data_IF_514688631125
#
_entry.id   IF_514688631125
#
_cell.length_a   1.000
_cell.length_b   1.000
_cell.length_c   1.000
_cell.angle_alpha   90.00
_cell.angle_beta   90.00
_cell.angle_gamma   90.00
#
_symmetry.space_group_name_H-M   'P 1'
#
loop_
_entity.id
_entity.type
_entity.pdbx_description
1 polymer ?
#
# COMPACT_ATOMS: atom_id res chain seq x y z
N UNK A 1 -18.28 3.97 18.37
CA UNK A 1 -16.23 3.81 18.55
C UNK A 1 -16.23 4.57 19.21
N UNK A 2 -16.74 6.00 20.38
CA UNK A 2 -16.13 6.15 21.22
C UNK A 2 -15.71 5.27 22.92
N UNK A 3 -16.43 4.63 23.54
CA UNK A 3 -16.16 3.00 23.99
C UNK A 3 -14.65 2.82 23.70
N UNK A 4 -14.26 1.97 22.50
CA UNK A 4 -13.36 1.74 21.63
C UNK A 4 -12.18 2.87 21.89
N UNK A 5 -12.23 3.69 21.40
CA UNK A 5 -11.53 4.94 21.45
C UNK A 5 -10.92 4.72 23.26
N UNK A 6 -11.78 4.96 24.12
CA UNK A 6 -11.19 4.50 25.68
C UNK A 6 -10.80 3.43 25.88
N UNK A 7 -11.38 2.78 25.47
CA UNK A 7 -10.65 1.34 25.73
C UNK A 7 -9.35 1.65 25.53
N UNK A 8 -9.17 1.78 24.12
CA UNK A 8 -7.64 1.79 23.57
C UNK A 8 -6.37 3.01 24.23
N UNK A 9 -7.35 4.35 24.77
CA UNK A 9 -6.12 5.13 25.36
C UNK A 9 -6.05 4.50 26.57
N UNK A 10 -6.84 3.90 27.43
CA UNK A 10 -7.05 3.16 28.97
C UNK A 10 -5.60 1.91 28.82
N UNK A 11 -5.85 1.35 27.32
CA UNK A 11 -5.08 0.16 27.43
C UNK A 11 -3.33 0.27 27.62
N UNK A 12 -3.61 1.18 26.12
CA UNK A 12 -2.28 1.55 25.49
C UNK A 12 -1.80 2.86 26.01
N UNK A 13 -2.34 4.23 26.18
CA UNK A 13 -2.36 4.96 26.75
C UNK A 13 -2.40 6.59 25.28
N UNK A 14 -2.32 7.54 26.08
CA UNK A 14 -1.83 8.99 25.20
C UNK A 14 -0.93 8.90 24.23
N UNK A 15 0.42 8.00 24.14
CA UNK A 15 1.36 8.09 23.49
C UNK A 15 1.39 7.13 21.81
N UNK A 16 0.01 6.76 22.01
CA UNK A 16 -0.03 6.11 20.67
C UNK A 16 -0.89 6.62 19.69
N UNK A 17 -0.55 6.06 18.33
CA UNK A 17 -1.84 6.64 17.23
C UNK A 17 -2.41 5.41 16.95
N UNK A 18 -4.04 5.81 16.31
CA UNK A 18 -4.60 4.62 16.24
C UNK A 18 -5.36 4.86 14.86
N UNK A 19 -4.98 3.76 14.19
CA UNK A 19 -6.05 3.76 12.73
C UNK A 19 -7.12 2.26 12.72
N UNK A 20 -8.43 2.72 13.14
CA UNK A 20 -9.47 1.79 12.95
C UNK A 20 -9.70 1.96 11.72
N UNK A 21 -10.12 0.66 11.08
CA UNK A 21 -10.92 0.07 9.40
C UNK A 21 -11.81 -0.79 10.13
N UNK A 22 -13.12 0.10 9.99
CA UNK A 22 -14.36 -0.40 10.59
C UNK A 22 -14.43 -1.86 9.58
N UNK A 23 -15.63 -3.10 9.65
CA UNK A 23 -15.89 -3.74 8.87
C UNK A 23 -16.51 -3.38 7.81
N UNK A 24 -16.03 -4.19 6.62
CA UNK A 24 -16.45 -3.91 5.12
C UNK A 24 -18.10 -4.89 4.87
N UNK A 25 -17.41 -6.05 5.30
CA UNK A 25 -18.91 -7.10 4.94
C UNK A 25 -19.01 -7.70 7.10
N UNK A 26 -20.76 -8.30 6.92
CA UNK A 26 -20.78 -8.71 7.78
C UNK A 26 -20.14 -9.87 8.13
N UNK A 27 -19.76 -9.68 10.00
CA UNK A 27 -19.23 -10.57 10.57
C UNK A 27 -17.56 -10.72 10.30
N UNK A 28 -16.91 -9.34 10.24
CA UNK A 28 -15.56 -9.05 10.20
C UNK A 28 -15.57 -8.24 11.60
N UNK A 29 -14.67 -8.12 11.85
CA UNK A 29 -14.07 -7.48 13.16
C UNK A 29 -13.28 -6.53 12.95
N UNK A 30 -13.83 -5.55 13.64
CA UNK A 30 -12.87 -3.97 13.93
C UNK A 30 -11.67 -4.21 13.94
N UNK A 31 -10.88 -3.61 12.77
CA UNK A 31 -9.34 -4.04 13.06
C UNK A 31 -9.24 -2.42 13.23
N UNK A 32 -8.18 -2.54 14.67
CA UNK A 32 -7.04 -1.47 14.90
C UNK A 32 -6.00 -1.58 15.14
N UNK A 33 -4.94 -0.73 13.81
CA UNK A 33 -3.84 -0.65 14.54
C UNK A 33 -3.22 0.32 15.33
N UNK A 34 -2.38 -0.32 15.88
CA UNK A 34 -1.85 0.51 16.72
C UNK A 34 -0.27 0.80 17.37
N UNK A 35 -0.04 1.79 17.22
CA UNK A 35 1.53 2.51 16.79
C UNK A 35 1.85 3.40 17.33
N UNK A 36 2.52 2.80 18.41
CA UNK A 36 3.66 3.54 19.53
C UNK A 36 4.72 2.31 19.82
N UNK A 37 5.34 2.74 21.08
CA UNK A 37 6.39 1.13 21.81
C UNK A 37 5.74 0.08 21.28
N UNK A 38 4.60 -0.08 21.66
CA UNK A 38 4.41 -1.32 20.88
C UNK A 38 3.23 -1.13 19.62
N UNK A 39 3.63 -1.75 18.92
CA UNK A 39 2.98 -2.33 17.50
C UNK A 39 2.01 -2.83 17.24
N UNK A 40 1.22 -2.74 16.34
CA UNK A 40 0.44 -4.44 16.21
C UNK A 40 -0.80 -3.94 15.67
N UNK A 41 -1.88 -4.71 15.70
CA UNK A 41 -3.06 -4.85 15.48
C UNK A 41 -3.80 -5.64 16.21
N UNK A 42 -5.39 -4.84 16.85
CA UNK A 42 -6.25 -5.59 17.89
C UNK A 42 -7.29 -5.93 17.23
N UNK A 43 -8.09 -6.99 17.39
CA UNK A 43 -9.42 -7.12 16.51
C UNK A 43 -10.06 -6.91 17.93
N UNK A 44 -11.45 -6.25 17.85
CA UNK A 44 -12.51 -5.78 18.18
C UNK A 44 -13.90 -6.45 17.76
N UNK A 45 -14.80 -6.69 18.69
CA UNK A 45 -16.24 -7.12 18.12
C UNK A 45 -16.45 -5.51 17.78
N UNK A 46 -17.53 -5.46 16.50
CA UNK A 46 -17.85 -4.47 15.96
C UNK A 46 -18.89 -3.33 17.25
N UNK A 47 -20.13 -4.68 17.45
CA UNK A 47 -21.02 -4.52 18.19
C UNK A 47 -20.85 -4.04 19.68
N UNK A 48 -19.89 -4.46 20.06
CA UNK A 48 -19.79 -4.99 22.17
C UNK A 48 -18.34 -3.99 22.14
N UNK A 49 -17.13 -3.82 21.07
CA UNK A 49 -16.42 -3.32 21.76
C UNK A 49 -14.82 -4.35 22.40
N UNK A 50 -15.59 -5.29 22.09
CA UNK A 50 -15.04 -6.58 23.17
C UNK A 50 -13.59 -6.40 22.47
N UNK A 51 -12.48 -6.97 23.26
CA UNK A 51 -11.57 -7.47 21.95
C UNK A 51 -11.25 -8.99 22.02
N UNK A 52 -11.26 -8.96 20.94
CA UNK A 52 -11.32 -10.90 20.87
C UNK A 52 -9.82 -11.34 20.22
N UNK A 53 -8.67 -10.30 20.40
CA UNK A 53 -7.60 -11.19 20.60
C UNK A 53 -6.35 -9.49 19.44
N UNK A 54 -5.08 -9.93 19.53
CA UNK A 54 -3.99 -8.95 19.32
C UNK A 54 -3.00 -9.69 18.47
N UNK A 55 -2.37 -8.93 17.77
CA UNK A 55 -1.66 -9.72 17.10
C UNK A 55 -0.58 -8.20 16.94
N UNK A 56 1.22 -8.81 17.67
CA UNK A 56 2.65 -8.34 17.63
C UNK A 56 2.55 -7.61 15.90
N UNK A 57 2.88 -6.08 15.65
CA UNK A 57 3.33 -5.94 14.36
C UNK A 57 4.44 -6.80 13.65
N UNK A 58 5.06 -7.85 14.42
CA UNK A 58 6.09 -8.67 13.84
C UNK A 58 5.65 -10.30 14.40
N UNK A 59 4.90 -10.36 14.64
CA UNK A 59 4.00 -11.71 14.84
C UNK A 59 3.26 -12.40 13.11
N UNK A 60 3.75 -13.74 13.27
CA UNK A 60 2.89 -14.19 11.80
C UNK A 60 3.80 -14.50 10.86
N UNK A 61 2.83 -15.70 10.10
CA UNK A 61 3.66 -16.02 8.49
C UNK A 61 3.68 -14.43 7.93
N UNK A 62 2.29 -14.41 7.52
CA UNK A 62 1.78 -13.30 6.66
C UNK A 62 2.51 -12.00 6.88
N UNK A 63 2.90 -11.47 8.43
CA UNK A 63 3.60 -10.43 8.33
C UNK A 63 4.98 -10.66 8.24
N UNK A 64 5.69 -11.64 8.86
CA UNK A 64 6.91 -12.22 7.94
C UNK A 64 6.94 -11.66 6.67
N UNK A 65 6.28 -12.37 6.00
CA UNK A 65 6.39 -12.21 4.35
C UNK A 65 6.22 -10.90 3.80
N UNK A 66 5.48 -10.40 4.73
CA UNK A 66 5.23 -9.04 4.14
C UNK A 66 6.13 -7.86 4.79
N UNK A 67 6.86 -8.18 5.88
CA UNK A 67 8.17 -7.60 6.03
C UNK A 67 9.38 -7.85 5.52
N UNK A 68 9.88 -8.76 5.07
CA UNK A 68 10.53 -9.36 4.34
C UNK A 68 10.56 -8.54 2.62
N UNK A 69 9.48 -8.58 1.96
CA UNK A 69 9.01 -8.21 1.03
C UNK A 69 8.93 -6.72 0.78
N UNK A 70 8.30 -6.01 1.65
CA UNK A 70 8.69 -4.14 1.73
C UNK A 70 9.94 -4.23 2.34
N UNK A 71 10.68 -4.64 3.01
CA UNK A 71 11.82 -4.19 4.02
C UNK A 71 12.73 -4.94 4.03
N UNK A 72 12.91 -6.43 3.40
CA UNK A 72 13.90 -7.23 4.05
C UNK A 72 13.80 -7.31 5.77
N UNK A 73 13.03 -7.10 6.18
CA UNK A 73 12.97 -6.96 7.68
C UNK A 73 14.21 -6.31 8.38
N UNK A 74 14.82 -4.89 7.46
CA UNK A 74 15.59 -4.12 7.53
C UNK A 74 15.67 -2.90 8.05
N UNK A 75 13.68 -2.37 8.16
CA UNK A 75 13.69 -0.98 8.19
C UNK A 75 13.82 -0.56 7.14
N UNK A 76 13.95 1.04 7.24
CA UNK A 76 14.56 2.03 6.24
C UNK A 76 15.81 1.31 5.47
N UNK A 77 16.58 0.60 5.60
CA UNK A 77 18.08 0.13 5.06
C UNK A 77 17.36 -0.85 3.98
N UNK A 78 16.33 -1.92 4.41
CA UNK A 78 16.15 -2.41 3.58
C UNK A 78 15.38 -2.11 1.95
N UNK A 79 14.25 -1.24 2.47
CA UNK A 79 13.37 -0.37 2.00
C UNK A 79 14.34 0.68 1.15
N UNK A 80 15.51 1.05 1.32
CA UNK A 80 16.75 1.86 0.57
C UNK A 80 17.23 0.91 -0.68
N UNK A 81 17.29 -0.34 -0.33
CA UNK A 81 18.25 -1.77 -0.86
C UNK A 81 16.98 -2.07 -1.49
N UNK A 82 16.15 -2.45 -1.56
CA UNK A 82 14.99 -2.57 -2.88
C UNK A 82 14.68 -1.81 -3.76
N UNK A 83 15.01 -0.14 -3.13
CA UNK A 83 14.44 0.52 -4.61
C UNK A 83 15.93 0.75 -5.21
N UNK A 84 16.95 0.26 -4.91
CA UNK A 84 18.24 -0.06 -5.50
C UNK A 84 17.69 -1.28 -6.58
N UNK A 85 17.71 -2.44 -6.09
CA UNK A 85 17.17 -3.49 -6.86
C UNK A 85 16.22 -3.59 -7.70
N UNK A 86 14.88 -3.18 -7.69
CA UNK A 86 14.37 -2.62 -8.34
C UNK A 86 14.97 -1.77 -9.51
N UNK A 87 15.40 -0.54 -9.10
CA UNK A 87 16.49 0.08 -10.47
C UNK A 87 16.89 -0.69 -11.35
N UNK A 88 17.90 -1.59 -10.89
CA UNK A 88 18.34 -2.85 -11.22
C UNK A 88 17.73 -3.47 -11.84
N UNK A 89 16.87 -4.32 -11.92
CA UNK A 89 15.72 -4.62 -12.01
C UNK A 89 14.91 -4.43 -13.67
N UNK A 90 14.67 -3.37 -13.66
CA UNK A 90 13.98 -2.59 -14.58
C UNK A 90 14.99 -1.85 -15.91
N UNK A 91 16.70 -1.89 -15.31
CA UNK A 91 17.62 -2.18 -16.40
C UNK A 91 17.74 -3.45 -16.83
N UNK A 92 17.94 -4.25 -16.20
CA UNK A 92 17.54 -6.02 -17.11
C UNK A 92 16.33 -6.16 -17.44
N UNK A 93 14.86 -5.74 -17.33
CA UNK A 93 14.11 -5.68 -18.27
C UNK A 93 14.22 -4.80 -19.51
N UNK A 94 14.72 -3.85 -19.65
CA UNK A 94 14.78 -3.01 -20.67
C UNK A 94 15.84 -3.72 -21.50
N UNK A 95 17.18 -4.01 -21.00
CA UNK A 95 17.70 -4.62 -21.65
C UNK A 95 18.10 -6.52 -22.23
N UNK A 96 16.93 -6.40 -21.30
CA UNK A 96 16.35 -8.27 -21.85
C UNK A 96 15.68 -8.35 -23.11
N UNK A 97 14.58 -6.88 -22.86
CA UNK A 97 13.47 -6.45 -23.99
C UNK A 97 14.49 -6.45 -25.35
N UNK A 98 15.43 -5.35 -25.00
CA UNK A 98 15.99 -5.09 -26.53
C UNK A 98 16.81 -6.42 -27.08
N UNK A 99 17.49 -7.20 -26.34
CA UNK A 99 18.40 -8.48 -26.87
C UNK A 99 17.43 -9.24 -27.37
N UNK A 100 16.19 -9.49 -26.50
CA UNK A 100 14.75 -10.34 -27.37
C UNK A 100 13.96 -9.96 -28.35
N UNK A 101 14.27 -8.85 -29.17
CA UNK A 101 13.57 -7.83 -29.94
C UNK A 101 13.94 -8.68 -31.48
N UNK A 102 12.78 -8.83 -31.55
CA UNK A 102 12.56 -9.88 -33.46
C UNK A 102 13.14 -8.63 -34.44
N UNK A 103 14.38 -9.45 -35.26
CA UNK A 103 14.84 -8.82 -36.13
C UNK A 103 13.59 -8.68 -37.63
N UNK A 104 12.47 -9.93 -37.31
CA UNK A 104 11.41 -9.88 -38.37
C UNK A 104 10.23 -10.66 -37.81
N UNK A 105 9.53 -9.96 -37.95
CA UNK A 105 7.78 -9.73 -37.21
C UNK A 105 6.80 -10.61 -38.04
N UNK A 106 6.22 -11.70 -37.26
CA UNK A 106 5.97 -11.80 -35.75
C UNK A 106 7.04 -12.33 -35.66
N UNK A 107 7.72 -12.16 -33.85
CA UNK A 107 8.31 -13.04 -33.20
C UNK A 107 8.33 -14.43 -32.74
N UNK A 108 9.02 -15.32 -33.17
CA UNK A 108 8.89 -16.72 -32.20
C UNK A 108 8.49 -17.05 -31.02
N UNK A 109 7.60 -17.10 -30.54
CA UNK A 109 7.10 -17.87 -28.86
C UNK A 109 7.25 -18.82 -28.99
N UNK A 110 7.95 -19.74 -29.57
CA UNK A 110 8.21 -21.02 -29.73
C UNK A 110 9.39 -22.00 -28.28
N UNK A 111 8.23 -22.41 -27.33
CA UNK A 111 9.54 -22.71 -26.09
C UNK A 111 9.86 -24.27 -26.15
N UNK A 112 11.45 -24.81 -26.79
CA UNK A 112 11.29 -25.93 -27.19
C UNK A 112 12.22 -26.58 -25.96
N UNK A 113 10.98 -27.74 -25.35
CA UNK A 113 11.62 -28.29 -23.64
C UNK A 113 12.17 -29.61 -24.25
N UNK A 114 12.14 -29.92 -25.26
CA UNK A 114 12.76 -31.38 -25.67
C UNK A 114 14.17 -31.62 -26.58
N UNK A 115 15.02 -30.29 -26.18
CA UNK A 115 16.03 -30.47 -26.91
C UNK A 115 17.42 -30.10 -25.33
N UNK A 116 16.86 -30.41 -23.99
CA UNK A 116 17.06 -30.64 -23.01
C UNK A 116 16.93 -29.06 -22.13
N UNK A 117 17.37 -29.91 -20.89
CA UNK A 117 16.90 -28.44 -19.98
C UNK A 117 17.52 -27.01 -20.08
N UNK A 118 19.01 -26.88 -20.56
CA UNK A 118 19.71 -25.74 -21.00
C UNK A 118 18.78 -24.76 -21.87
N UNK A 119 18.36 -25.66 -23.02
CA UNK A 119 17.34 -25.01 -23.86
C UNK A 119 16.25 -24.62 -23.81
N UNK A 120 15.67 -25.48 -22.82
CA UNK A 120 13.96 -25.53 -22.68
C UNK A 120 14.32 -23.87 -21.09
N UNK A 121 15.10 -24.20 -20.45
CA UNK A 121 14.84 -23.06 -19.67
C UNK A 121 15.35 -21.58 -20.57
N UNK A 122 16.10 -21.61 -21.15
CA UNK A 122 16.90 -20.14 -21.95
C UNK A 122 15.71 -20.32 -22.51
N UNK A 123 14.68 -20.91 -24.03
CA UNK A 123 13.46 -19.91 -24.38
C UNK A 123 12.37 -20.06 -23.56
N UNK A 124 12.13 -20.62 -22.29
CA UNK A 124 11.17 -20.03 -21.05
C UNK A 124 11.73 -18.65 -20.70
N UNK A 125 13.33 -18.29 -19.84
CA UNK A 125 13.24 -17.10 -19.11
C UNK A 125 13.23 -16.22 -20.39
N UNK A 126 13.72 -16.67 -21.70
CA UNK A 126 13.67 -15.00 -22.69
C UNK A 126 12.47 -14.84 -23.31
N UNK A 127 11.32 -15.71 -23.39
CA UNK A 127 9.74 -15.22 -23.92
C UNK A 127 9.15 -15.31 -22.59
N UNK A 128 9.20 -15.69 -21.63
CA UNK A 128 8.55 -15.25 -20.26
C UNK A 128 8.94 -13.74 -19.71
N UNK A 129 10.11 -13.76 -19.69
CA UNK A 129 11.06 -12.41 -19.97
C UNK A 129 10.09 -11.09 -20.64
N UNK A 130 10.27 -11.28 -22.37
CA UNK A 130 9.43 -10.70 -22.89
C UNK A 130 8.09 -10.14 -23.28
N UNK A 131 7.00 -11.67 -22.75
CA UNK A 131 5.66 -11.57 -22.53
C UNK A 131 5.34 -10.60 -21.19
N UNK A 132 5.71 -11.41 -19.89
CA UNK A 132 5.35 -10.49 -18.84
C UNK A 132 6.17 -9.66 -18.21
N UNK A 133 7.61 -9.06 -19.24
CA UNK A 133 8.56 -7.71 -18.76
C UNK A 133 7.31 -6.43 -18.28
N UNK A 134 6.26 -6.64 -19.13
CA UNK A 134 5.54 -5.15 -18.93
C UNK A 134 4.85 -4.81 -17.80
N UNK A 135 4.34 -6.12 -17.26
CA UNK A 135 3.60 -6.25 -16.11
C UNK A 135 4.68 -5.93 -15.19
N UNK A 136 5.60 -7.23 -15.12
CA UNK A 136 6.64 -6.85 -14.50
C UNK A 136 7.10 -6.00 -13.78
N UNK A 137 7.55 -4.72 -14.70
CA UNK A 137 8.12 -3.53 -14.89
C UNK A 137 7.39 -2.62 -14.09
N UNK A 138 6.09 -2.60 -14.74
CA UNK A 138 4.89 -1.95 -13.59
C UNK A 138 4.73 -2.50 -12.75
N UNK A 139 4.78 -3.58 -11.96
CA UNK A 139 4.80 -3.85 -10.44
C UNK A 139 6.36 -3.24 -9.91
N UNK A 140 7.32 -3.74 -10.56
CA UNK A 140 8.15 -3.27 -9.91
C UNK A 140 8.55 -2.00 -9.86
N UNK A 141 8.34 -1.02 -10.49
CA UNK A 141 8.30 0.45 -10.41
C UNK A 141 7.45 1.09 -9.43
N UNK A 142 5.79 0.45 -9.17
CA UNK A 142 5.55 0.78 -8.31
C UNK A 142 6.06 0.31 -7.34
N UNK A 143 5.97 -0.79 -6.91
CA UNK A 143 6.82 -1.32 -5.50
C UNK A 143 8.23 -0.45 -5.28
N UNK A 144 9.05 -0.09 -6.03
CA UNK A 144 10.30 1.16 -5.57
C UNK A 144 9.87 2.35 -5.25
N UNK A 145 8.65 2.96 -5.73
CA UNK A 145 8.11 4.08 -4.81
C UNK A 145 7.30 3.99 -3.73
N UNK A 146 6.28 2.37 -3.56
CA UNK A 146 6.49 2.19 -2.13
C UNK A 146 7.11 2.61 -1.18
N UNK A 147 8.54 1.62 -1.44
CA UNK A 147 8.99 1.46 -0.96
C UNK A 147 10.65 2.13 -0.21
N UNK A 148 10.20 3.29 -0.82
CA UNK A 148 11.34 4.04 -0.80
C UNK A 148 11.03 5.64 -0.90
N UNK A 149 10.59 6.53 0.03
CA UNK A 149 9.93 7.69 0.26
C UNK A 149 10.53 8.73 -0.83
N UNK A 150 12.12 9.00 -0.62
CA UNK A 150 12.79 9.95 -2.04
C UNK A 150 12.22 9.75 -3.23
N UNK A 151 11.67 8.51 -3.20
CA UNK A 151 11.38 8.70 -4.89
C UNK A 151 10.08 9.60 -5.61
N UNK A 152 9.08 9.19 -4.10
CA UNK A 152 8.16 9.74 -4.24
C UNK A 152 8.33 11.85 -4.38
N UNK A 153 8.83 12.02 -3.33
CA UNK A 153 9.77 13.28 -3.15
C UNK A 153 9.82 13.61 -4.17
N UNK A 154 11.16 13.04 -4.86
CA UNK A 154 11.75 13.44 -6.09
C UNK A 154 10.67 13.96 -7.33
N UNK A 155 9.95 12.91 -7.43
CA UNK A 155 8.89 12.92 -8.96
C UNK A 155 7.91 13.62 -8.31
N UNK A 156 7.56 14.57 -6.82
CA UNK A 156 6.56 15.65 -6.43
C UNK A 156 7.06 16.73 -6.88
N UNK A 157 8.49 16.83 -6.76
CA UNK A 157 9.05 18.18 -6.62
C UNK A 157 9.81 18.22 -7.99
N UNK A 158 9.93 17.03 -9.22
CA UNK A 158 9.47 17.17 -10.48
C UNK A 158 7.89 18.03 -11.20
N UNK A 159 7.40 17.33 -10.75
CA UNK A 159 5.88 17.55 -11.15
C UNK A 159 6.06 18.99 -10.60
N UNK A 160 6.17 20.13 -10.20
CA UNK A 160 6.06 21.29 -8.93
C UNK A 160 4.72 21.24 -8.23
N UNK A 161 4.21 19.75 -7.94
CA UNK A 161 3.18 19.27 -7.24
C UNK A 161 3.15 20.43 -5.77
N UNK A 162 2.18 20.57 -4.85
CA UNK A 162 2.89 21.21 -3.76
C UNK A 162 2.23 19.49 -2.85
N UNK A 163 3.03 19.48 -1.81
CA UNK A 163 3.08 18.22 -1.04
C UNK A 163 1.91 18.74 -0.20
N UNK A 164 0.57 17.98 -0.85
CA UNK A 164 -0.89 18.06 0.45
C UNK A 164 -0.49 17.40 1.98
N UNK A 165 -0.11 18.92 2.76
CA UNK A 165 0.25 18.23 4.27
C UNK A 165 -0.91 18.38 5.07
N UNK A 166 -1.37 18.06 6.57
CA UNK A 166 -2.57 17.91 7.15
C UNK A 166 -2.67 19.06 7.38
N UNK A 167 -4.04 19.77 7.57
CA UNK A 167 -3.79 21.08 8.35
C UNK A 167 -3.41 21.05 9.75
N UNK A 168 -2.67 22.20 9.65
CA UNK A 168 -2.34 22.77 11.51
C UNK A 168 -3.69 22.88 12.11
N UNK A 169 -3.82 22.03 13.25
CA UNK A 169 -4.88 22.11 14.43
C UNK A 169 -4.21 23.37 15.59
N UNK A 170 -5.11 24.34 15.54
CA UNK A 170 -5.46 25.79 16.27
C UNK A 170 -5.60 24.78 17.86
N UNK A 171 -5.23 25.60 18.86
CA UNK A 171 -5.75 25.44 20.29
C UNK A 171 -7.14 25.84 19.69
N UNK A 172 -7.66 25.53 20.83
CA UNK A 172 -9.38 25.85 21.31
C UNK A 172 -9.62 26.22 22.86
N UNK A 173 -10.02 26.93 22.85
CA UNK A 173 -10.70 27.31 24.22
C UNK A 173 -10.89 26.11 25.12
N UNK A 174 -10.67 25.90 26.57
CA UNK A 174 -11.20 24.83 27.25
C UNK A 174 -12.99 24.46 27.64
N UNK A 175 -13.53 25.65 27.08
CA UNK A 175 -14.85 25.42 27.40
C UNK A 175 -15.99 24.63 26.66
N UNK A 176 -15.11 24.03 25.52
CA UNK A 176 -16.00 23.21 24.86
C UNK A 176 -16.19 21.84 25.22
N UNK A 177 -17.11 21.18 25.36
CA UNK A 177 -17.37 19.91 25.86
C UNK A 177 -16.94 18.96 24.38
N UNK A 178 -15.89 18.51 24.47
CA UNK A 178 -15.23 17.42 23.35
C UNK A 178 -16.46 16.68 22.60
N UNK A 179 -16.78 16.74 21.28
CA UNK A 179 -17.96 15.45 20.99
C UNK A 179 -17.26 14.13 20.54
N UNK A 180 -18.13 13.30 20.92
CA UNK A 180 -17.50 12.13 20.73
C UNK A 180 -17.07 11.77 19.58
N UNK A 181 -16.23 10.34 19.43
CA UNK A 181 -15.70 10.00 18.18
C UNK A 181 -16.86 9.34 17.18
N UNK A 182 -17.82 9.28 17.37
CA UNK A 182 -19.25 8.53 17.06
C UNK A 182 -19.58 10.26 16.17
N UNK A 183 -20.00 11.13 17.00
CA UNK A 183 -20.47 12.35 16.51
C UNK A 183 -19.47 12.98 15.18
N UNK A 184 -18.34 12.55 15.79
CA UNK A 184 -17.24 13.15 14.59
C UNK A 184 -17.17 12.44 13.20
N UNK A 185 -17.25 11.19 13.55
CA UNK A 185 -17.51 10.09 12.51
C UNK A 185 -18.74 10.21 11.13
N UNK A 186 -19.95 10.32 12.54
CA UNK A 186 -21.39 10.65 11.71
C UNK A 186 -20.95 12.24 11.00
N UNK A 187 -20.40 13.16 11.56
CA UNK A 187 -20.52 14.26 10.80
C UNK A 187 -19.72 14.17 9.56
N UNK A 188 -18.52 13.36 9.55
CA UNK A 188 -17.93 13.14 8.41
C UNK A 188 -18.73 12.69 7.64
N UNK A 189 -19.52 11.62 7.83
CA UNK A 189 -20.11 10.93 7.08
C UNK A 189 -21.31 11.46 6.60
N UNK A 190 -21.65 12.88 6.90
CA UNK A 190 -22.81 13.79 6.54
C UNK A 190 -22.10 14.28 5.26
N UNK A 191 -20.81 14.44 5.11
CA UNK A 191 -20.53 15.04 3.74
C UNK A 191 -20.09 13.99 2.27
N UNK A 192 -20.30 12.74 2.58
CA UNK A 192 -20.34 11.93 1.99
C UNK A 192 -21.32 10.80 2.17
N UNK A 193 -22.91 11.15 2.21
CA UNK A 193 -23.54 9.81 2.43
C UNK A 193 -23.79 8.39 2.21
N UNK A 194 -23.63 8.45 1.10
CA UNK A 194 -23.41 7.33 0.54
C UNK A 194 -22.39 6.53 0.11
N UNK A 195 -21.25 6.79 0.65
CA UNK A 195 -20.04 6.38 0.12
C UNK A 195 -18.91 5.93 1.82
N UNK A 196 -18.64 4.49 2.03
CA UNK A 196 -18.47 4.24 3.36
C UNK A 196 -17.34 4.61 3.87
N UNK A 197 -17.02 4.61 5.05
CA UNK A 197 -15.48 5.07 5.98
C UNK A 197 -14.62 3.97 5.36
N UNK A 198 -13.41 4.17 4.73
CA UNK A 198 -12.17 3.30 4.79
C UNK A 198 -11.38 2.65 6.16
N UNK A 199 -10.99 4.13 6.76
CA UNK A 199 -10.65 3.92 7.87
C UNK A 199 -10.77 5.30 8.89
N UNK A 200 -10.40 5.18 10.29
CA UNK A 200 -10.43 6.45 11.35
C UNK A 200 -9.20 6.53 11.77
N UNK A 201 -8.38 7.36 11.31
CA UNK A 201 -6.98 7.77 12.16
C UNK A 201 -7.05 8.74 13.41
N UNK A 202 -6.68 8.35 14.80
CA UNK A 202 -6.66 9.04 15.77
C UNK A 202 -5.32 9.56 16.09
N UNK A 203 -4.39 10.46 15.90
CA UNK A 203 -3.06 10.98 16.13
C UNK A 203 -2.76 10.40 18.11
N UNK A 204 -1.63 10.51 18.07
CA UNK A 204 -1.06 10.98 19.38
C UNK A 204 -1.31 11.96 20.02
N UNK A 205 -0.95 13.18 19.26
CA UNK A 205 -0.69 14.01 19.48
C UNK A 205 -1.91 15.21 19.38
N UNK A 206 -2.21 15.49 20.13
CA UNK A 206 -3.80 16.79 20.37
C UNK A 206 -3.27 17.34 19.09
N UNK A 207 -2.22 17.90 18.83
CA UNK A 207 -1.61 18.91 17.36
C UNK A 207 -2.23 18.56 16.30
N UNK A 208 -2.29 17.52 16.09
CA UNK A 208 -2.76 16.80 14.93
C UNK A 208 -4.19 16.99 14.88
N UNK A 209 -4.73 16.74 13.51
CA UNK A 209 -6.53 16.05 13.05
C UNK A 209 -6.54 14.91 13.14
N UNK A 210 -7.40 14.70 14.04
CA UNK A 210 -8.30 13.51 13.34
C UNK A 210 -8.41 13.36 12.12
N UNK A 211 -8.19 11.81 11.11
CA UNK A 211 -8.35 11.97 9.87
C UNK A 211 -9.18 10.81 9.51
N UNK A 212 -10.34 11.06 8.91
CA UNK A 212 -11.11 10.04 8.59
C UNK A 212 -11.01 9.68 6.76
N UNK A 213 -10.77 8.87 5.96
CA UNK A 213 -10.62 7.83 4.87
C UNK A 213 -11.90 8.02 4.73
N UNK A 214 -12.56 8.32 3.12
CA UNK A 214 -14.00 7.87 2.66
C UNK A 214 -13.89 7.15 1.52
N UNK A 215 -14.07 5.84 1.49
CA UNK A 215 -13.97 5.05 0.22
C UNK A 215 -14.84 5.44 -0.93
N UNK A 216 -14.94 6.46 -1.66
CA UNK A 216 -15.53 7.12 -2.55
C UNK A 216 -15.71 5.79 -3.88
N UNK A 217 -16.95 5.60 -4.54
CA UNK A 217 -17.32 4.43 -5.47
C UNK A 217 -16.09 4.77 -6.41
N UNK A 218 -15.87 6.01 -6.69
CA UNK A 218 -14.70 6.19 -8.00
C UNK A 218 -13.67 6.12 -7.60
N UNK A 219 -12.93 5.51 -6.15
CA UNK A 219 -11.59 5.83 -5.84
C UNK A 219 -11.15 4.16 -6.28
N UNK A 220 -9.68 4.50 -7.22
CA UNK A 220 -9.11 3.70 -7.34
C UNK A 220 -8.77 2.83 -6.22
N UNK A 221 -8.15 3.57 -5.33
CA UNK A 221 -7.68 2.97 -3.82
C UNK A 221 -8.45 1.84 -3.14
N UNK A 222 -8.55 0.71 -2.43
CA UNK A 222 -8.94 -0.30 -1.90
C UNK A 222 -9.62 0.77 -0.82
N UNK A 223 -8.29 1.06 -0.16
CA UNK A 223 -8.94 1.81 1.25
C UNK A 223 -9.47 3.45 1.33
N UNK A 224 -9.71 4.01 0.71
CA UNK A 224 -10.11 4.92 -0.45
C UNK A 224 -8.79 6.20 -0.26
N UNK A 225 -9.10 7.46 -0.75
CA UNK A 225 -8.01 8.37 -0.91
C UNK A 225 -8.83 9.80 -0.30
N UNK A 226 -10.13 10.04 -0.56
CA UNK A 226 -10.58 11.11 -0.29
C UNK A 226 -10.56 11.24 1.19
N UNK A 227 -9.79 12.43 2.36
CA UNK A 227 -9.95 12.51 3.40
C UNK A 227 -10.45 13.93 3.99
N UNK A 228 -11.09 13.36 4.93
CA UNK A 228 -11.33 14.64 5.85
C UNK A 228 -11.20 14.95 6.95
N UNK A 229 -10.63 15.91 7.42
CA UNK A 229 -9.76 16.12 8.88
C UNK A 229 -10.39 17.05 9.62
N UNK A 230 -10.70 16.83 11.47
CA UNK A 230 -11.29 17.33 11.63
C UNK A 230 -10.58 17.23 13.13
N UNK A 231 -10.98 18.70 13.80
CA UNK A 231 -9.85 19.16 14.75
C UNK A 231 -10.32 18.21 16.03
N UNK A 232 -9.31 17.73 16.95
CA UNK A 232 -9.68 16.63 17.68
C UNK A 232 -10.20 16.89 18.88
N UNK A 233 -10.38 18.02 19.20
CA UNK A 233 -11.26 18.90 20.20
C UNK A 233 -12.18 18.79 19.86
N UNK A 234 -13.06 20.40 19.19
CA UNK A 234 -13.98 20.77 18.80
C UNK A 234 -14.82 20.19 17.99
N UNK A 235 -14.60 18.66 17.07
CA UNK A 235 -14.95 17.96 16.08
C UNK A 235 -15.25 19.14 14.51
N UNK A 236 -14.40 20.10 14.50
CA UNK A 236 -14.77 20.94 13.05
C UNK A 236 -13.92 20.40 12.58
N UNK A 237 -14.91 20.76 11.06
CA UNK A 237 -13.64 19.94 9.68
C UNK A 237 -13.10 21.08 9.20
N UNK A 238 -11.82 20.68 9.37
CA UNK A 238 -10.23 21.56 9.20
C UNK A 238 -10.38 21.70 7.63
N UNK A 239 -10.73 20.73 6.82
CA UNK A 239 -10.35 19.89 5.58
C UNK A 239 -10.86 19.13 5.28
N UNK A 240 -11.47 19.20 3.59
CA UNK A 240 -12.11 18.47 2.50
C UNK A 240 -11.05 18.28 1.42
N UNK A 241 -9.90 16.91 1.69
CA UNK A 241 -9.02 16.30 -0.02
C UNK A 241 -10.02 15.34 -0.41
N UNK A 242 -10.71 15.80 -1.48
CA UNK A 242 -11.34 14.59 -2.39
C UNK A 242 -10.34 14.22 -3.45
N UNK A 243 -10.49 13.19 -3.39
CA UNK A 243 -8.96 12.16 -4.38
C UNK A 243 -9.35 12.48 -5.60
N UNK A 244 -10.02 13.24 -6.17
CA UNK A 244 -10.33 13.36 -7.63
C UNK A 244 -10.42 15.14 -7.64
N UNK A 245 -9.81 16.01 -6.82
CA UNK A 245 -9.50 17.77 -6.75
C UNK A 245 -8.50 17.95 -6.56
N UNK A 246 -7.80 16.65 -5.72
CA UNK A 246 -6.26 16.60 -5.28
C UNK A 246 -5.18 16.79 -6.69
N UNK A 247 -4.08 17.66 -6.33
CA UNK A 247 -2.98 17.59 -7.58
C UNK A 247 -2.94 16.44 -7.98
N UNK A 248 -2.98 16.16 -9.77
CA UNK A 248 -2.44 15.26 -10.45
C UNK A 248 -1.29 14.23 -10.32
N UNK A 249 -0.44 14.48 -9.15
CA UNK A 249 0.93 14.13 -8.92
C UNK A 249 0.19 13.16 -7.29
N UNK A 250 -0.21 13.83 -6.66
CA UNK A 250 -1.38 12.87 -5.77
C UNK A 250 -2.49 12.44 -6.13
N UNK A 251 -2.92 12.07 -6.84
CA UNK A 251 -3.90 11.18 -7.80
C UNK A 251 -3.26 10.20 -8.54
N UNK A 252 -2.75 10.42 -9.10
CA UNK A 252 -1.32 9.10 -10.02
C UNK A 252 -0.99 8.54 -8.40
N UNK A 253 -0.61 9.37 -7.97
CA UNK A 253 0.11 7.82 -6.24
C UNK A 253 -1.27 7.25 -5.92
N UNK A 254 -2.95 7.31 -5.89
CA UNK A 254 -4.09 6.41 -5.77
C UNK A 254 -3.74 5.37 -6.09
N UNK A 255 -3.40 5.28 -7.61
CA UNK A 255 -2.87 4.30 -8.65
C UNK A 255 -1.80 3.10 -8.03
N UNK A 256 -0.94 3.95 -7.71
CA UNK A 256 0.47 2.99 -7.45
C UNK A 256 -0.20 1.79 -6.52
N UNK A 257 -0.33 1.87 -5.39
CA UNK A 257 -0.99 0.57 -4.70
C UNK A 257 -1.37 -0.41 -5.61
N UNK A 258 -3.38 -0.15 -5.95
CA UNK A 258 -4.09 -1.27 -6.41
C UNK A 258 -2.89 -1.21 -8.01
N UNK A 259 -2.32 -0.99 -8.13
CA UNK A 259 -1.44 -1.14 -9.71
C UNK A 259 -0.53 -2.43 -9.44
N UNK A 260 0.01 -2.20 -8.36
CA UNK A 260 1.12 -2.86 -7.73
C UNK A 260 0.53 -4.43 -7.09
N UNK A 261 -0.71 -4.04 -6.42
CA UNK A 261 -0.91 -5.62 -5.83
C UNK A 261 -2.16 -6.19 -6.91
N UNK A 262 -2.49 -5.54 -7.58
CA UNK A 262 -3.73 -5.80 -8.90
C UNK A 262 -4.91 -5.49 -9.10
N UNK A 263 -5.54 -4.69 -7.35
CA UNK A 263 -6.76 -4.94 -7.48
C UNK A 263 -7.20 -3.76 -8.39
N UNK A 264 -6.46 -3.05 -9.29
CA UNK A 264 -7.46 -1.93 -9.95
C UNK A 264 -8.06 -2.76 -11.62
N UNK A 265 -7.83 -3.92 -11.30
CA UNK A 265 -8.47 -4.95 -12.45
C UNK A 265 -9.31 -5.99 -11.61
N UNK A 266 -9.28 -5.97 -10.26
CA UNK A 266 -10.29 -7.16 -9.61
C UNK A 266 -9.24 -8.29 -9.57
N UNK A 267 -10.17 -9.52 -9.88
CA UNK A 267 -9.23 -10.54 -9.36
C UNK A 267 -8.68 -11.24 -10.66
N UNK A 268 -8.92 -10.66 -12.00
CA UNK A 268 -7.87 -11.09 -13.00
C UNK A 268 -6.72 -10.59 -13.17
N UNK A 269 -6.70 -8.89 -12.93
CA UNK A 269 -5.26 -8.64 -12.43
C UNK A 269 -4.93 -8.88 -11.23
N UNK A 270 -5.02 -9.07 -10.31
CA UNK A 270 -4.45 -9.64 -9.28
C UNK A 270 -4.16 -11.39 -9.45
N UNK A 271 -4.50 -11.93 -10.02
CA UNK A 271 -3.95 -13.32 -10.18
C UNK A 271 -3.22 -13.25 -11.52
N UNK A 272 -2.65 -11.91 -12.66
CA UNK A 272 -1.98 -11.81 -13.17
C UNK A 272 -0.62 -11.22 -12.82
N UNK A 273 -1.10 -10.55 -11.83
CA UNK A 273 0.28 -9.90 -10.95
C UNK A 273 0.93 -10.51 -9.77
N UNK A 274 0.12 -11.57 -9.19
CA UNK A 274 0.81 -12.79 -8.70
C UNK A 274 1.45 -13.33 -9.50
N UNK A 275 0.94 -14.54 -10.65
CA UNK A 275 2.01 -14.81 -11.68
C UNK A 275 2.65 -14.10 -12.00
N UNK A 276 3.22 -12.69 -12.42
CA UNK A 276 4.08 -12.26 -12.58
C UNK A 276 5.14 -11.83 -11.69
N UNK A 277 4.86 -11.99 -10.19
CA UNK A 277 5.60 -11.84 -8.70
C UNK A 277 6.45 -13.43 -9.23
N UNK A 278 5.82 -14.92 -9.08
CA UNK A 278 6.21 -15.78 -9.31
C UNK A 278 7.18 -16.38 -10.49
N UNK A 279 6.73 -15.36 -11.88
CA UNK A 279 7.98 -15.24 -13.10
C UNK A 279 8.86 -14.94 -12.64
N UNK A 280 8.99 -13.47 -11.79
CA UNK A 280 10.23 -12.82 -11.60
C UNK A 280 10.76 -13.98 -10.98
N UNK A 281 10.64 -14.10 -9.63
CA UNK A 281 11.24 -15.19 -8.80
C UNK A 281 12.10 -16.44 -10.21
N UNK A 282 11.23 -17.26 -10.68
CA UNK A 282 11.96 -17.94 -11.68
C UNK A 282 12.63 -17.48 -12.77
N UNK A 283 12.50 -16.41 -13.17
CA UNK A 283 13.81 -15.48 -14.44
C UNK A 283 14.88 -14.98 -13.36
N UNK A 284 14.48 -15.09 -12.02
CA UNK A 284 16.41 -15.01 -11.42
C UNK A 284 17.05 -15.88 -11.26
N UNK A 285 16.38 -17.12 -10.94
CA UNK A 285 16.97 -18.08 -10.40
C UNK A 285 17.17 -18.56 -11.88
N UNK A 286 16.71 -18.61 -12.66
CA UNK A 286 16.85 -19.30 -14.13
C UNK A 286 18.21 -18.37 -15.35
N UNK A 287 17.84 -17.15 -14.81
CA UNK A 287 19.04 -15.97 -15.18
C UNK A 287 20.37 -16.58 -14.43
N UNK A 288 20.64 -16.49 -13.50
CA UNK A 288 21.58 -16.77 -12.39
C UNK A 288 22.87 -18.49 -13.08
N UNK A 289 21.47 -19.17 -13.43
CA UNK A 289 21.50 -21.27 -13.58
C UNK A 289 22.33 -20.76 -15.52
N UNK A 290 22.08 -20.27 -15.95
CA UNK A 290 22.24 -19.72 -17.18
C UNK A 290 23.46 -19.06 -17.11
N UNK A 291 23.65 -18.28 -16.75
CA UNK A 291 24.57 -17.48 -16.64
C UNK A 291 26.03 -18.45 -16.26
N UNK A 292 26.08 -19.31 -15.03
CA UNK A 292 26.77 -20.13 -14.33
C UNK A 292 27.22 -21.24 -15.38
N UNK A 293 25.94 -22.04 -16.25
CA UNK A 293 25.96 -23.45 -17.12
C UNK A 293 27.07 -22.88 -18.45
N UNK A 294 26.96 -21.06 -18.51
CA UNK A 294 27.77 -20.93 -19.65
C UNK A 294 29.49 -20.67 -19.57
N UNK A 295 29.67 -20.72 -18.03
CA UNK A 295 31.21 -20.40 -17.67
C UNK A 295 31.39 -21.61 -17.48
N UNK A 296 30.91 -22.89 -17.03
CA UNK A 296 31.50 -24.10 -16.87
C UNK A 296 31.30 -24.69 -18.12
#
# INVERSE_FOLDING_TARGET
MESVRHYLVSTFGKGYSYTLRPPHEEGETLHVLVNGPWQGTVYLNPYTGVEQGRRGGDEGVVNFLFKLHSSLMLKATGKAILAWIALAYLILLISGLVLWWPKRWPPSLKIELRKGVLRGLFDTHRIGGAVLGLVIAVSVATGAYMAWRPIGQIITAMAGDKVVKPPKVKPVATTIVPPTLDEMVAHAQSQFPDDPVGYIQIPAKADQPIRIRMRLASDPHPNGRTAIYLHPQSGEILAVDRWDEIDIGARLNSYIYPLHTGELGGPLLEAVVFLAGLALGMLGVTGIWLWWRRRN
#
